data_IF_953337296516
#
_entry.id   IF_953337296516
#
_cell.length_a   1.000
_cell.length_b   1.000
_cell.length_c   1.000
_cell.angle_alpha   90.00
_cell.angle_beta   90.00
_cell.angle_gamma   90.00
#
_symmetry.space_group_name_H-M   'P 1'
#
loop_
_entity.id
_entity.type
_entity.pdbx_description
1 polymer ?
#
# COMPACT_ATOMS: atom_id res chain seq x y z
N UNK A 1 13.07 28.35 -5.99
CA UNK A 1 13.57 28.36 -5.03
C UNK A 1 12.99 27.09 -4.12
N UNK A 2 13.65 26.16 -3.04
CA UNK A 2 13.73 25.23 -2.42
C UNK A 2 14.64 25.01 -1.27
N UNK A 3 14.83 23.61 -1.28
CA UNK A 3 16.06 23.16 -0.04
C UNK A 3 17.24 22.33 -0.49
N UNK A 4 18.14 22.75 -0.03
CA UNK A 4 19.45 22.44 -0.34
C UNK A 4 20.19 21.81 0.58
N UNK A 5 20.53 20.00 0.44
CA UNK A 5 20.60 19.49 1.50
C UNK A 5 22.20 18.54 0.95
N UNK A 6 23.70 19.21 1.08
CA UNK A 6 24.72 18.51 0.62
C UNK A 6 25.08 16.92 1.20
N UNK A 7 24.22 16.53 2.26
CA UNK A 7 24.76 15.10 3.00
C UNK A 7 23.40 14.40 2.19
N UNK A 8 22.49 14.77 1.42
CA UNK A 8 21.46 14.07 0.53
C UNK A 8 21.65 13.83 -0.69
N UNK A 9 21.78 12.16 -1.76
CA UNK A 9 21.62 11.99 -2.69
C UNK A 9 20.90 12.94 -3.58
N UNK A 10 20.10 13.40 -3.46
CA UNK A 10 19.03 14.14 -4.17
C UNK A 10 19.35 15.96 -3.09
N UNK A 11 20.60 16.34 -3.37
CA UNK A 11 20.81 17.90 -3.10
C UNK A 11 20.11 19.14 -3.08
N UNK A 12 19.17 18.72 -3.92
CA UNK A 12 18.57 19.88 -4.23
C UNK A 12 16.78 19.55 -4.76
N UNK A 13 16.09 20.14 -3.40
CA UNK A 13 15.20 19.92 -3.96
C UNK A 13 14.04 21.33 -4.15
N UNK A 14 13.39 21.22 -5.48
CA UNK A 14 12.73 22.61 -5.69
C UNK A 14 11.04 22.15 -5.14
N UNK A 15 11.00 23.72 -4.85
CA UNK A 15 9.63 23.95 -4.00
C UNK A 15 8.49 25.08 -5.31
N UNK A 16 9.54 25.41 -5.96
CA UNK A 16 8.53 26.74 -7.13
C UNK A 16 9.94 26.79 -7.99
N UNK A 17 9.93 26.98 -9.05
CA UNK A 17 10.36 27.71 -10.28
C UNK A 17 9.94 29.41 -9.99
N UNK A 18 8.92 29.71 -9.15
CA UNK A 18 9.11 31.24 -9.40
C UNK A 18 9.70 31.77 -8.32
N UNK A 19 10.85 32.62 -8.89
CA UNK A 19 11.77 33.42 -7.88
C UNK A 19 10.90 34.49 -6.65
N UNK A 20 9.80 35.14 -7.16
CA UNK A 20 9.03 35.90 -6.53
C UNK A 20 8.16 34.86 -5.64
N UNK A 21 8.17 33.85 -5.55
CA UNK A 21 7.04 33.05 -4.60
C UNK A 21 7.99 33.08 -3.26
N UNK A 22 7.42 33.72 -1.78
CA UNK A 22 7.46 33.46 -0.61
C UNK A 22 7.15 32.03 -0.10
N UNK A 23 7.95 31.53 0.62
CA UNK A 23 7.81 30.17 1.08
C UNK A 23 7.98 30.13 2.85
N UNK A 24 6.32 30.45 3.00
CA UNK A 24 5.85 31.06 4.13
C UNK A 24 4.49 30.07 4.59
N UNK A 25 3.95 29.87 5.28
CA UNK A 25 2.65 29.63 6.32
C UNK A 25 1.52 29.31 4.55
N UNK A 26 1.47 30.40 4.31
CA UNK A 26 0.46 30.97 3.06
C UNK A 26 0.47 29.68 2.18
N UNK A 27 2.15 29.91 1.90
CA UNK A 27 2.81 28.89 0.46
C UNK A 27 2.23 27.34 0.47
N UNK A 28 2.40 26.89 1.83
CA UNK A 28 2.42 25.56 2.62
C UNK A 28 0.81 25.18 2.90
N UNK A 29 0.19 26.03 3.07
CA UNK A 29 -1.42 26.16 3.37
C UNK A 29 -2.33 26.03 1.89
N UNK A 30 -1.71 26.35 0.77
CA UNK A 30 -2.41 25.99 -0.44
C UNK A 30 -1.73 24.95 -0.77
N UNK A 31 -0.43 24.67 -0.84
CA UNK A 31 -0.03 22.79 -0.84
C UNK A 31 -1.06 21.83 -0.17
N UNK A 32 -1.34 22.24 0.90
CA UNK A 32 -1.93 21.63 1.61
C UNK A 32 -3.48 21.43 1.29
N UNK A 33 -3.84 22.79 1.18
CA UNK A 33 -5.56 22.59 0.04
C UNK A 33 -5.16 22.29 -1.01
N UNK A 34 -4.94 22.50 -1.66
CA UNK A 34 -4.86 21.85 -3.38
C UNK A 34 -5.15 20.01 -3.37
N UNK A 35 -3.94 19.32 -2.31
CA UNK A 35 -3.70 18.04 -2.21
C UNK A 35 -4.79 17.76 -1.94
N UNK A 36 -5.51 17.98 -0.52
CA UNK A 36 -6.65 17.69 -0.08
C UNK A 36 -8.04 18.12 -0.97
N UNK A 37 -8.19 18.72 -1.54
CA UNK A 37 -9.41 19.18 -2.79
C UNK A 37 -9.00 17.88 -3.55
N UNK A 38 -7.80 17.62 -4.25
CA UNK A 38 -7.83 16.78 -5.26
C UNK A 38 -8.10 15.28 -4.62
N UNK A 39 -8.60 14.67 -3.44
CA UNK A 39 -8.33 13.59 -2.89
C UNK A 39 -10.20 13.69 -2.64
N UNK A 40 -10.54 14.74 -2.12
CA UNK A 40 -12.18 14.62 -2.05
C UNK A 40 -12.83 14.48 -3.61
N UNK A 41 -11.62 14.41 -4.57
CA UNK A 41 -12.63 14.37 -6.12
C UNK A 41 -12.17 12.82 -6.27
N UNK A 42 -11.25 12.03 -6.51
CA UNK A 42 -10.67 10.97 -6.74
C UNK A 42 -10.75 9.79 -5.76
N UNK A 43 -10.85 10.06 -5.07
CA UNK A 43 -10.88 8.90 -3.84
C UNK A 43 -12.13 9.05 -2.40
N UNK A 44 -12.30 7.79 -1.83
CA UNK A 44 -12.85 8.04 -0.57
C UNK A 44 -11.77 8.35 0.32
N UNK A 45 -12.33 9.27 1.32
CA UNK A 45 -11.23 10.32 1.81
C UNK A 45 -11.80 9.71 3.46
N UNK A 46 -12.63 9.29 3.89
CA UNK A 46 -12.39 8.36 4.97
C UNK A 46 -11.05 7.49 6.28
N UNK A 47 -10.27 7.37 4.59
CA UNK A 47 -9.39 6.81 5.30
C UNK A 47 -8.11 6.91 3.98
N UNK A 48 -7.54 7.28 3.55
CA UNK A 48 -6.70 8.10 2.32
C UNK A 48 -5.43 9.13 3.08
N UNK A 49 -4.26 8.73 1.78
CA UNK A 49 -3.15 9.15 1.92
C UNK A 49 -3.49 10.85 1.90
N UNK A 50 -2.95 11.74 2.49
CA UNK A 50 -3.18 13.26 2.42
C UNK A 50 -2.24 14.05 1.30
N UNK A 51 -1.20 13.63 1.51
CA UNK A 51 0.16 13.88 0.84
C UNK A 51 1.01 13.08 0.65
N UNK A 52 1.34 13.20 -0.61
CA UNK A 52 2.39 12.20 -1.24
C UNK A 52 3.64 12.81 -1.82
N UNK A 53 4.13 13.50 -0.82
CA UNK A 53 5.56 13.94 -1.10
C UNK A 53 5.66 14.89 -2.28
N UNK A 54 6.36 14.39 -3.37
CA UNK A 54 7.15 14.92 -4.64
C UNK A 54 5.62 15.57 -5.62
N UNK A 55 4.86 14.10 -5.17
CA UNK A 55 3.88 14.58 -6.16
C UNK A 55 2.44 15.30 -5.79
N UNK A 56 2.15 15.89 -4.71
CA UNK A 56 1.78 17.05 -4.10
C UNK A 56 2.75 18.15 -3.86
N UNK A 57 3.41 18.40 -4.18
CA UNK A 57 5.02 19.36 -4.54
C UNK A 57 5.20 20.36 -2.99
N UNK A 58 4.95 18.57 -2.15
CA UNK A 58 5.47 18.85 -0.56
C UNK A 58 6.90 18.31 -0.45
N UNK A 59 7.80 17.77 -0.87
CA UNK A 59 8.95 17.14 -1.27
C UNK A 59 9.40 16.06 0.03
N UNK A 60 9.69 15.15 0.30
CA UNK A 60 9.66 14.41 1.60
C UNK A 60 8.70 14.14 2.35
N UNK A 61 7.58 14.87 2.44
CA UNK A 61 6.75 14.47 3.43
C UNK A 61 5.62 13.94 2.65
N UNK A 62 4.98 12.81 3.97
CA UNK A 62 3.96 12.06 3.61
C UNK A 62 2.73 12.42 4.38
N UNK A 63 1.95 12.60 4.30
CA UNK A 63 0.20 12.47 5.48
C UNK A 63 -0.47 11.61 5.10
N UNK A 64 -0.69 10.70 6.08
CA UNK A 64 -1.88 9.35 5.89
C UNK A 64 -3.16 9.47 7.11
N UNK A 65 -4.51 9.79 6.38
CA UNK A 65 -5.30 10.05 7.53
C UNK A 65 -5.82 8.28 7.71
N UNK A 66 -6.07 7.91 8.74
CA UNK A 66 -6.90 6.90 9.04
C UNK A 66 -7.74 7.21 9.62
N UNK A 67 -9.22 7.46 9.73
CA UNK A 67 -10.24 7.86 10.27
C UNK A 67 -9.84 9.12 10.82
N UNK A 68 -9.75 9.23 12.18
CA UNK A 68 -9.74 10.99 12.77
C UNK A 68 -8.40 10.93 13.11
N UNK A 69 -7.27 10.32 12.94
CA UNK A 69 -5.82 10.26 13.17
C UNK A 69 -5.11 10.46 12.32
N UNK A 70 -3.98 11.33 12.05
CA UNK A 70 -2.83 11.62 11.08
C UNK A 70 -1.52 10.61 11.28
N UNK A 71 -1.05 10.15 10.67
CA UNK A 71 0.34 9.27 10.47
C UNK A 71 0.99 10.34 9.68
N UNK A 72 1.76 10.95 9.64
CA UNK A 72 3.04 11.62 9.11
C UNK A 72 4.43 11.33 9.42
N UNK A 73 4.83 11.32 7.69
CA UNK A 73 6.39 10.85 7.78
C UNK A 73 7.05 12.53 7.48
N UNK A 74 8.25 12.45 8.12
CA UNK A 74 9.16 13.81 7.34
C UNK A 74 10.41 13.26 6.86
N UNK A 75 10.65 12.88 5.57
CA UNK A 75 11.91 12.07 4.97
C UNK A 75 12.96 13.26 4.46
N UNK A 76 12.44 14.54 4.46
CA UNK A 76 13.76 15.29 4.10
C UNK A 76 14.14 16.35 4.85
N UNK A 77 15.35 16.70 5.05
CA UNK A 77 15.74 17.89 5.98
C UNK A 77 15.14 18.90 5.58
N UNK A 78 14.86 20.01 4.59
CA UNK A 78 14.53 20.86 4.06
C UNK A 78 13.01 21.35 4.97
N UNK A 79 12.26 19.95 4.85
CA UNK A 79 10.63 20.06 5.19
C UNK A 79 10.71 19.42 6.05
N UNK A 80 11.54 19.14 7.02
CA UNK A 80 11.38 18.44 8.61
C UNK A 80 11.63 19.75 9.11
N UNK A 81 11.83 21.35 8.92
CA UNK A 81 11.97 22.52 9.77
C UNK A 81 10.21 22.74 9.99
N UNK A 82 9.35 22.77 9.16
CA UNK A 82 8.33 22.99 8.62
C UNK A 82 7.38 22.06 9.01
N UNK A 83 7.54 21.00 9.46
CA UNK A 83 6.76 19.69 9.84
C UNK A 83 5.75 20.05 11.02
N UNK A 84 5.95 20.61 12.23
CA UNK A 84 5.34 21.01 13.01
C UNK A 84 3.90 22.56 12.10
N UNK A 85 4.42 23.12 11.57
CA UNK A 85 3.64 23.74 10.61
C UNK A 85 2.25 23.21 9.79
N UNK A 86 3.16 22.52 9.09
CA UNK A 86 2.27 21.02 7.83
C UNK A 86 1.29 20.66 8.51
N UNK A 87 1.59 19.99 9.88
CA UNK A 87 0.39 19.45 10.53
C UNK A 87 -0.75 20.16 11.22
N UNK A 88 -0.12 21.51 11.86
CA UNK A 88 -1.31 22.41 12.49
C UNK A 88 -2.40 23.15 11.23
N UNK A 89 -1.66 23.24 9.71
CA UNK A 89 -2.32 23.15 8.67
C UNK A 89 -2.95 22.20 7.83
N UNK A 90 -2.75 20.89 8.41
CA UNK A 90 -3.67 19.78 7.81
C UNK A 90 -4.80 19.61 8.68
N UNK A 91 -4.51 20.10 10.16
CA UNK A 91 -5.68 19.89 11.10
C UNK A 91 -6.86 20.98 10.78
N UNK A 92 -5.94 22.00 10.29
CA UNK A 92 -6.86 23.60 9.94
C UNK A 92 -7.86 22.95 8.51
N UNK A 93 -7.19 23.01 7.37
CA UNK A 93 -7.94 22.67 6.21
C UNK A 93 -8.50 21.82 6.58
N UNK A 94 -8.70 20.14 7.12
CA UNK A 94 -9.44 19.10 7.19
C UNK A 94 -10.66 19.64 7.81
N UNK A 95 -10.63 20.59 9.08
CA UNK A 95 -11.16 20.82 9.72
C UNK A 95 -12.66 21.88 9.64
N UNK A 96 -12.18 22.31 8.34
CA UNK A 96 -12.89 23.12 7.06
C UNK A 96 -14.26 22.42 6.59
N UNK A 97 -13.73 21.03 6.17
CA UNK A 97 -15.10 19.97 6.16
C UNK A 97 -15.46 19.06 6.57
N UNK A 98 -15.18 19.49 8.36
CA UNK A 98 -15.66 18.73 9.47
C UNK A 98 -14.55 17.77 10.08
N UNK A 99 -13.65 17.74 9.69
CA UNK A 99 -12.83 17.27 9.45
C UNK A 99 -11.77 17.02 11.00
N UNK A 100 -12.13 16.13 12.05
CA UNK A 100 -11.93 16.50 13.01
C UNK A 100 -10.48 15.65 13.28
N UNK A 101 -9.41 15.99 13.49
CA UNK A 101 -7.94 14.86 13.84
C UNK A 101 -8.15 14.88 15.62
N UNK A 102 -7.87 13.84 16.03
CA UNK A 102 -7.73 13.83 17.66
C UNK A 102 -6.41 14.15 17.84
N UNK A 103 -5.87 13.03 17.02
CA UNK A 103 -4.11 12.53 17.33
C UNK A 103 -3.56 12.69 15.81
N UNK A 104 -2.00 13.20 16.27
CA UNK A 104 -0.89 12.99 15.44
C UNK A 104 0.47 12.07 15.96
N UNK A 105 0.57 11.53 14.84
CA UNK A 105 1.63 10.13 15.02
C UNK A 105 2.64 10.24 13.82
N UNK A 106 4.25 10.52 14.40
CA UNK A 106 4.82 10.75 13.17
C UNK A 106 5.86 9.23 13.31
N UNK A 107 6.35 9.12 11.92
CA UNK A 107 7.03 7.60 11.44
C UNK A 107 7.65 7.85 10.64
N UNK A 108 9.00 8.56 10.87
CA UNK A 108 9.72 8.95 10.86
C UNK A 108 11.02 8.02 10.79
N UNK A 109 10.80 7.00 11.41
CA UNK A 109 11.58 5.67 11.34
C UNK A 109 12.36 5.15 10.72
N UNK A 110 12.92 5.80 9.62
CA UNK A 110 13.10 4.98 8.04
C UNK A 110 14.75 5.55 8.07
N UNK A 111 14.88 4.37 6.92
CA UNK A 111 17.01 4.19 7.03
C UNK A 111 17.27 5.79 6.14
N UNK A 112 15.85 6.31 5.51
CA UNK A 112 15.98 6.96 4.29
C UNK A 112 16.93 8.92 5.10
N UNK A 113 16.42 8.87 6.46
CA UNK A 113 16.83 9.80 7.27
C UNK A 113 18.01 10.11 7.45
N UNK A 114 18.26 8.95 7.27
CA UNK A 114 20.31 9.16 8.00
C UNK A 114 20.82 9.34 6.43
N UNK A 115 20.25 9.17 5.38
CA UNK A 115 20.89 9.56 3.98
C UNK A 115 20.51 10.83 4.12
N UNK A 116 19.85 12.00 4.77
CA UNK A 116 19.30 13.08 4.74
C UNK A 116 19.96 14.00 5.68
N UNK A 117 21.10 13.10 6.64
CA UNK A 117 21.70 13.69 7.86
C UNK A 117 20.71 13.82 9.46
N UNK A 118 19.52 12.73 9.33
CA UNK A 118 18.97 13.11 10.20
C UNK A 118 18.41 11.86 11.13
N UNK A 119 18.42 11.72 12.22
CA UNK A 119 17.91 10.66 13.13
C UNK A 119 16.59 10.11 12.55
N UNK A 120 16.47 8.73 12.94
CA UNK A 120 15.29 8.23 12.72
C UNK A 120 14.33 8.56 13.71
N UNK A 121 12.62 8.98 13.64
CA UNK A 121 12.17 9.45 14.93
C UNK A 121 10.53 8.74 14.65
N UNK A 122 10.03 8.27 16.46
CA UNK A 122 8.91 7.84 16.07
C UNK A 122 8.26 8.73 17.38
N UNK A 123 6.85 8.98 17.21
CA UNK A 123 6.48 9.38 18.75
C UNK A 123 5.07 10.25 18.32
N UNK A 124 4.12 10.56 19.37
CA UNK A 124 3.10 11.73 18.82
C UNK A 124 4.03 12.99 18.55
N UNK A 125 3.00 13.49 18.17
CA UNK A 125 2.90 15.08 18.25
C UNK A 125 1.93 15.53 18.71
N UNK A 126 2.01 16.28 19.59
CA UNK A 126 0.89 16.52 20.95
C UNK A 126 0.74 15.77 21.69
N UNK A 127 -0.60 15.67 21.87
CA UNK A 127 -0.84 14.93 23.38
C UNK A 127 -1.20 13.50 22.72
N UNK A 128 -0.92 12.63 23.26
CA UNK A 128 -0.98 11.15 23.37
C UNK A 128 -2.47 10.28 23.17
N UNK A 129 -2.48 9.21 22.25
CA UNK A 129 -3.97 8.94 22.46
C UNK A 129 -3.45 6.95 21.94
N UNK A 130 -4.78 6.36 21.79
CA UNK A 130 -4.63 4.99 21.80
C UNK A 130 -4.41 4.83 19.97
N UNK A 131 -3.38 3.95 20.02
CA UNK A 131 -2.41 4.10 18.72
C UNK A 131 -3.43 2.63 17.95
N UNK A 132 -4.08 2.03 18.70
CA UNK A 132 -4.71 1.07 17.85
C UNK A 132 -6.24 1.59 16.78
N UNK A 133 -6.25 2.01 15.89
CA UNK A 133 -7.48 2.75 14.90
C UNK A 133 -8.40 2.58 13.94
N UNK A 134 -9.85 1.54 14.37
CA UNK A 134 -10.58 1.66 13.66
C UNK A 134 -10.65 2.32 12.07
N UNK A 135 -10.43 1.57 11.05
CA UNK A 135 -11.28 2.54 9.89
C UNK A 135 -11.72 1.14 9.26
N UNK A 136 -12.21 2.02 7.99
CA UNK A 136 -13.56 1.17 7.43
C UNK A 136 -12.64 1.76 5.88
N UNK A 137 -12.56 0.42 5.33
CA UNK A 137 -12.44 0.86 3.58
C UNK A 137 -13.13 -0.75 2.98
N UNK A 138 -13.77 -0.16 1.80
CA UNK A 138 -14.73 -1.30 0.74
C UNK A 138 -15.86 -1.65 1.56
N UNK A 139 -16.65 -1.05 3.06
CA UNK A 139 -17.36 -1.97 3.57
C UNK A 139 -16.49 -2.88 4.54
N UNK A 140 -15.44 -2.92 4.64
CA UNK A 140 -14.48 -3.89 5.59
C UNK A 140 -13.34 -3.12 6.24
N UNK A 141 -14.12 -3.58 7.73
CA UNK A 141 -13.42 -2.79 8.78
C UNK A 141 -12.18 -3.57 9.58
N UNK A 142 -11.43 -2.47 9.74
CA UNK A 142 -9.58 -3.03 9.99
C UNK A 142 -9.47 -2.04 11.24
N UNK A 143 -8.62 -3.00 12.17
CA UNK A 143 -8.03 -2.35 13.50
C UNK A 143 -6.50 -2.05 12.91
N UNK A 144 -6.35 -0.66 12.97
CA UNK A 144 -4.85 -0.06 11.93
C UNK A 144 -4.02 0.45 13.17
N UNK A 145 -2.62 -0.27 13.44
CA UNK A 145 -1.88 -0.09 14.11
C UNK A 145 -0.68 0.99 13.79
N UNK A 146 -1.01 2.65 14.32
CA UNK A 146 -0.48 3.64 14.12
C UNK A 146 0.75 3.72 14.35
N UNK A 147 1.28 2.88 15.27
CA UNK A 147 2.65 3.11 16.16
C UNK A 147 3.38 2.07 15.77
N UNK A 148 2.68 0.44 15.62
CA UNK A 148 3.93 -0.66 15.29
C UNK A 148 3.44 -1.30 14.02
N UNK A 149 2.01 -1.01 13.48
CA UNK A 149 1.99 -1.30 12.00
C UNK A 149 3.42 -1.06 10.76
N UNK A 150 3.00 -1.95 9.84
CA UNK A 150 4.13 -1.51 8.99
C UNK A 150 4.18 -0.19 8.03
N UNK A 151 5.00 0.22 7.55
CA UNK A 151 5.12 1.67 6.84
C UNK A 151 4.04 2.54 8.26
N UNK A 152 3.46 3.17 7.90
CA UNK A 152 2.11 4.22 8.40
C UNK A 152 1.28 3.10 9.22
N UNK A 153 0.98 2.17 9.10
CA UNK A 153 0.64 1.48 9.88
C UNK A 153 -0.62 0.75 8.56
N UNK A 154 -1.18 1.01 7.35
CA UNK A 154 -1.76 0.25 6.32
C UNK A 154 -1.58 0.36 5.40
N UNK A 155 -1.78 -0.47 4.39
CA UNK A 155 -1.46 -0.01 2.82
C UNK A 155 -2.62 0.49 1.92
N UNK A 156 -2.64 1.90 2.13
CA UNK A 156 -4.06 2.17 1.50
C UNK A 156 -4.11 2.44 -0.07
N UNK A 157 -2.63 2.17 -0.53
CA UNK A 157 -2.65 2.49 -2.00
C UNK A 157 -3.21 1.22 -3.00
N UNK A 158 -3.49 0.02 -1.83
CA UNK A 158 -3.87 -0.69 -2.80
C UNK A 158 -6.02 -1.13 -2.30
N UNK A 159 -6.15 -0.12 -2.18
CA UNK A 159 -7.77 0.54 -1.47
C UNK A 159 -8.20 -0.15 -2.80
N UNK A 160 -8.37 0.39 -4.15
CA UNK A 160 -9.26 0.04 -4.88
C UNK A 160 -8.83 -1.33 -6.20
N UNK A 161 -7.60 -2.02 -5.67
CA UNK A 161 -7.34 -3.36 -6.33
C UNK A 161 -7.92 -4.42 -5.40
N UNK A 162 -7.83 -4.33 -4.24
CA UNK A 162 -8.95 -4.81 -2.80
C UNK A 162 -10.39 -5.10 -3.24
N UNK A 163 -11.01 -3.73 -3.88
CA UNK A 163 -12.54 -3.43 -4.13
C UNK A 163 -12.41 -4.24 -5.39
N UNK A 164 -11.80 -4.37 -6.32
CA UNK A 164 -11.26 -4.97 -8.20
C UNK A 164 -11.45 -6.28 -7.54
N UNK A 165 -11.22 -7.27 -6.77
CA UNK A 165 -11.27 -8.51 -6.49
C UNK A 165 -12.33 -9.03 -6.04
N UNK A 166 -13.51 -8.07 -5.22
CA UNK A 166 -14.75 -8.45 -4.54
C UNK A 166 -15.63 -9.19 -5.58
N UNK A 167 -15.32 -8.13 -6.76
CA UNK A 167 -16.91 -8.95 -7.92
C UNK A 167 -16.85 -10.55 -8.31
N UNK A 168 -15.12 -10.87 -7.90
CA UNK A 168 -14.69 -12.22 -8.55
C UNK A 168 -14.79 -13.69 -7.64
N UNK A 169 -15.26 -13.09 -6.35
CA UNK A 169 -15.32 -13.73 -4.96
C UNK A 169 -16.71 -14.62 -4.72
N UNK A 170 -17.97 -13.78 -4.43
CA UNK A 170 -19.07 -14.62 -4.54
C UNK A 170 -18.74 -16.16 -4.83
N UNK A 171 -19.57 -16.60 -3.51
CA UNK A 171 -19.27 -18.33 -3.79
C UNK A 171 -17.97 -18.90 -4.10
N UNK A 172 -16.67 -18.06 -4.05
CA UNK A 172 -15.84 -18.78 -4.54
C UNK A 172 -14.89 -19.17 -3.28
N UNK A 173 -14.35 -20.22 -3.86
CA UNK A 173 -12.30 -20.59 -2.92
C UNK A 173 -11.67 -20.10 -3.02
N UNK A 174 -11.41 -19.20 -2.13
CA UNK A 174 -10.17 -18.32 -2.42
C UNK A 174 -8.90 -18.62 -1.96
N UNK A 175 -7.52 -18.15 -2.26
CA UNK A 175 -6.54 -18.41 -1.68
C UNK A 175 -5.43 -17.03 -1.67
N UNK A 176 -5.34 -15.96 -0.47
CA UNK A 176 -4.92 -14.46 -0.77
C UNK A 176 -3.57 -15.08 0.09
N UNK A 177 -2.42 -14.95 -1.06
CA UNK A 177 -0.99 -15.46 -0.19
C UNK A 177 -0.49 -14.14 -0.06
N UNK A 178 0.83 -13.59 1.19
CA UNK A 178 1.40 -12.69 1.95
C UNK A 178 -0.08 -12.09 1.99
N UNK A 179 -0.84 -11.84 3.26
CA UNK A 179 -1.81 -11.82 3.26
C UNK A 179 -2.37 -10.24 4.01
N UNK A 180 -0.64 -10.23 5.23
CA UNK A 180 -0.67 -8.88 5.52
C UNK A 180 -1.33 -9.34 7.09
N UNK A 181 -2.06 -8.18 7.15
CA UNK A 181 -3.49 -7.85 8.07
C UNK A 181 -4.83 -8.48 8.17
N UNK A 182 -4.75 -9.16 6.47
CA UNK A 182 -5.98 -10.06 6.35
C UNK A 182 -6.73 -9.20 5.10
N UNK A 183 -5.97 -7.90 4.41
CA UNK A 183 -6.72 -6.73 3.68
C UNK A 183 -7.58 -7.18 2.44
N UNK A 184 -6.71 -8.16 1.23
CA UNK A 184 -7.45 -8.98 0.63
C UNK A 184 -8.25 -10.09 0.58
N UNK A 185 -8.08 -10.89 2.02
CA UNK A 185 -9.20 -11.63 2.07
C UNK A 185 -10.33 -11.60 2.92
N UNK A 186 -10.57 -10.60 3.36
CA UNK A 186 -11.53 -10.16 4.23
C UNK A 186 -12.11 -9.03 2.88
N UNK A 187 -11.71 -8.70 2.11
CA UNK A 187 -12.45 -8.71 0.78
C UNK A 187 -13.15 -8.98 0.18
N UNK A 188 -12.35 -10.65 -0.02
CA UNK A 188 -13.03 -11.70 -0.72
C UNK A 188 -14.05 -12.34 -0.01
N UNK A 189 -14.04 -12.62 1.04
CA UNK A 189 -14.67 -12.83 2.35
C UNK A 189 -16.24 -11.72 2.71
N UNK A 190 -16.05 -10.72 2.78
CA UNK A 190 -17.03 -9.55 3.04
C UNK A 190 -17.80 -9.36 1.51
N UNK A 191 -17.45 -10.15 0.26
CA UNK A 191 -17.97 -9.98 -0.75
C UNK A 191 -18.81 -11.47 -1.18
N UNK A 192 -18.85 -12.32 -0.21
CA UNK A 192 -19.47 -13.31 -0.01
C UNK A 192 -18.80 -15.19 -0.74
N UNK A 193 -17.44 -14.87 -0.39
CA UNK A 193 -16.48 -16.13 -0.99
C UNK A 193 -16.88 -17.21 0.05
N UNK A 194 -16.86 -18.20 -0.52
CA UNK A 194 -17.49 -19.71 -0.11
C UNK A 194 -16.50 -20.21 1.40
N UNK A 195 -15.44 -19.80 0.95
CA UNK A 195 -14.05 -19.58 1.72
C UNK A 195 -13.01 -19.32 1.45
N UNK A 196 -12.35 -18.79 2.71
CA UNK A 196 -11.05 -17.79 2.51
C UNK A 196 -9.90 -18.41 2.86
N UNK A 197 -8.52 -18.73 2.07
CA UNK A 197 -7.47 -18.84 2.90
C UNK A 197 -6.37 -17.33 3.24
N UNK A 198 -5.84 -16.79 4.34
CA UNK A 198 -5.25 -15.89 4.12
C UNK A 198 -3.86 -16.16 4.62
N UNK A 199 -2.89 -16.35 3.52
CA UNK A 199 -1.33 -16.58 4.29
C UNK A 199 -0.59 -15.70 4.58
N UNK A 200 0.35 -15.58 5.58
CA UNK A 200 1.67 -14.69 5.59
C UNK A 200 2.46 -15.54 6.69
N UNK A 201 4.17 -15.33 6.04
CA UNK A 201 4.96 -15.84 7.21
C UNK A 201 5.43 -15.21 8.59
N UNK A 202 4.25 -14.22 8.70
CA UNK A 202 4.69 -13.28 9.91
C UNK A 202 3.01 -13.56 11.06
N UNK A 203 3.55 -14.16 12.09
CA UNK A 203 2.34 -14.65 13.25
C UNK A 203 1.75 -13.58 13.64
N UNK A 204 2.66 -12.48 14.03
CA UNK A 204 1.75 -11.48 14.46
C UNK A 204 0.86 -10.54 12.80
N UNK A 205 1.02 -11.32 11.62
CA UNK A 205 0.30 -10.63 10.81
C UNK A 205 -0.62 -11.40 10.89
N UNK A 206 -0.37 -12.86 10.96
CA UNK A 206 -1.75 -14.05 11.19
C UNK A 206 -2.89 -13.40 12.25
N UNK A 207 -2.01 -13.19 13.72
CA UNK A 207 -3.06 -12.28 14.83
C UNK A 207 -3.84 -11.45 14.29
N UNK A 208 -3.52 -10.42 13.39
CA UNK A 208 -3.91 -9.31 13.29
C UNK A 208 -4.96 -9.61 12.12
N UNK A 209 -4.89 -10.29 11.26
CA UNK A 209 -6.10 -10.74 10.64
C UNK A 209 -7.23 -11.30 11.13
N UNK A 210 -6.49 -12.12 12.26
CA UNK A 210 -7.48 -12.86 12.60
C UNK A 210 -8.36 -11.94 13.85
N UNK A 211 -8.03 -11.38 14.05
CA UNK A 211 -8.71 -10.52 15.36
C UNK A 211 -9.51 -9.56 14.18
N UNK A 212 -8.95 -9.06 13.17
CA UNK A 212 -10.04 -8.29 11.57
C UNK A 212 -10.95 -9.38 11.20
N UNK A 213 -11.27 -10.40 11.12
CA UNK A 213 -11.99 -11.12 10.51
C UNK A 213 -13.11 -11.22 11.74
N UNK A 214 -12.92 -11.49 12.89
CA UNK A 214 -13.36 -11.28 13.64
C UNK A 214 -14.43 -9.90 14.09
N UNK A 215 -13.88 -8.75 13.84
CA UNK A 215 -14.10 -7.37 13.82
C UNK A 215 -15.65 -7.64 12.52
N UNK A 216 -15.36 -8.19 11.69
CA UNK A 216 -16.25 -8.59 10.44
C UNK A 216 -17.73 -9.37 10.71
N UNK A 217 -17.20 -10.72 11.42
CA UNK A 217 -17.86 -11.42 11.56
C UNK A 217 -17.92 -12.72 10.51
N UNK A 218 -16.67 -12.34 9.78
CA UNK A 218 -16.05 -13.34 8.94
C UNK A 218 -15.14 -14.55 9.46
N UNK A 219 -14.97 -15.09 10.98
CA UNK A 219 -14.21 -16.02 11.39
C UNK A 219 -14.38 -17.25 11.09
N UNK A 220 -16.03 -17.30 10.67
CA UNK A 220 -16.10 -18.67 9.93
C UNK A 220 -15.83 -18.99 9.30
N UNK A 221 -15.28 -18.39 7.76
CA UNK A 221 -15.30 -18.10 6.39
C UNK A 221 -13.68 -18.26 6.48
N UNK A 222 -13.50 -17.14 6.99
CA UNK A 222 -12.44 -16.45 6.52
C UNK A 222 -11.09 -17.28 7.45
N UNK A 223 -9.98 -17.79 7.41
CA UNK A 223 -8.71 -18.03 8.04
C UNK A 223 -7.51 -17.73 7.89
N UNK A 224 -6.30 -18.20 8.22
CA UNK A 224 -5.31 -17.40 8.49
C UNK A 224 -4.35 -18.37 8.77
N UNK A 225 -3.09 -18.72 8.47
CA UNK A 225 -2.25 -20.19 8.48
C UNK A 225 -0.99 -18.44 8.70
N UNK A 226 -0.04 -19.07 8.93
CA UNK A 226 1.42 -18.64 9.64
C UNK A 226 2.45 -19.68 8.16
N UNK A 227 2.60 -19.80 7.51
CA UNK A 227 3.58 -20.27 6.37
C UNK A 227 4.09 -19.33 5.67
N UNK A 228 5.12 -20.30 5.20
CA UNK A 228 5.92 -19.72 3.99
C UNK A 228 5.51 -19.54 2.81
N UNK A 229 5.19 -18.87 1.78
CA UNK A 229 3.93 -18.66 0.29
C UNK A 229 4.83 -19.57 -0.54
N UNK A 230 6.15 -19.77 -0.40
CA UNK A 230 7.23 -20.54 -1.27
C UNK A 230 7.56 -22.11 -0.84
N UNK A 231 6.45 -22.33 -0.45
CA UNK A 231 6.88 -23.80 0.90
C UNK A 231 5.26 -24.07 0.68
N UNK A 232 4.09 -23.67 0.90
CA UNK A 232 3.07 -23.57 0.53
C UNK A 232 2.58 -23.87 -0.11
N UNK A 233 2.66 -23.30 -1.70
CA UNK A 233 2.33 -23.12 -2.98
C UNK A 233 2.75 -24.73 -3.41
N UNK A 234 3.75 -25.11 -3.53
CA UNK A 234 4.54 -26.82 -3.52
C UNK A 234 3.68 -27.79 -3.38
N UNK A 235 3.57 -27.66 -2.21
CA UNK A 235 2.66 -28.45 -1.07
C UNK A 235 0.96 -28.53 -1.53
N UNK A 236 0.23 -27.63 -1.60
CA UNK A 236 -0.93 -27.22 -2.17
C UNK A 236 -0.82 -27.88 -3.62
N UNK A 237 0.07 -27.89 -4.32
CA UNK A 237 -0.10 -28.60 -5.61
C UNK A 237 0.21 -30.06 -5.63
N UNK A 238 1.03 -30.49 -4.74
CA UNK A 238 1.27 -32.02 -4.93
C UNK A 238 -0.01 -32.48 -4.33
N UNK A 239 -0.84 -32.05 -2.57
CA UNK A 239 -2.27 -32.27 -2.73
C UNK A 239 -3.07 -31.81 -3.52
N UNK A 240 -2.97 -31.43 -5.17
CA UNK A 240 -4.27 -31.53 -5.65
C UNK A 240 -5.07 -30.31 -5.38
N UNK A 241 -4.65 -29.06 -4.66
CA UNK A 241 -5.72 -28.25 -4.24
C UNK A 241 -6.06 -27.28 -5.08
N UNK A 242 -6.97 -26.80 -5.33
CA UNK A 242 -7.76 -25.72 -6.68
C UNK A 242 -8.50 -24.95 -5.71
N UNK A 243 -8.65 -23.75 -6.27
CA UNK A 243 -9.14 -22.26 -6.05
C UNK A 243 -9.88 -21.60 -7.14
N UNK A 244 -11.06 -21.20 -7.10
CA UNK A 244 -11.81 -20.28 -7.59
C UNK A 244 -11.10 -18.76 -7.89
N UNK A 245 -9.76 -18.30 -7.17
CA UNK A 245 -9.54 -17.05 -7.00
C UNK A 245 -7.86 -17.44 -6.21
N UNK A 246 -7.07 -16.98 -6.61
CA UNK A 246 -5.68 -16.69 -5.94
C UNK A 246 -5.09 -15.58 -6.38
N UNK A 247 -4.82 -14.64 -5.25
CA UNK A 247 -4.59 -13.68 -4.66
C UNK A 247 -2.60 -13.46 -4.19
N UNK A 248 -2.02 -12.98 -5.26
CA UNK A 248 -0.28 -13.04 -4.71
C UNK A 248 -0.19 -11.14 -4.64
N UNK A 249 0.03 -10.71 -3.40
CA UNK A 249 0.63 -9.38 -3.29
C UNK A 249 1.53 -8.91 -2.36
N UNK A 250 3.28 -9.90 -2.86
CA UNK A 250 4.09 -10.17 -2.39
C UNK A 250 4.87 -8.77 -1.75
N UNK A 251 5.73 -8.96 -0.81
CA UNK A 251 6.58 -7.76 -0.66
C UNK A 251 7.79 -6.95 -2.08
N UNK A 252 8.09 -6.44 -1.51
CA UNK A 252 8.99 -6.25 -2.92
C UNK A 252 10.26 -6.70 -2.89
N UNK A 253 10.55 -7.39 -3.93
CA UNK A 253 11.50 -8.46 -4.03
C UNK A 253 12.79 -8.26 -4.06
N UNK A 254 12.80 -6.85 -5.21
CA UNK A 254 13.87 -6.04 -5.06
C UNK A 254 13.66 -4.51 -4.74
N UNK A 255 14.84 -3.74 -3.93
CA UNK A 255 15.23 -2.64 -3.47
C UNK A 255 16.67 -1.94 -4.48
N UNK A 256 16.79 -2.55 -5.29
CA UNK A 256 18.04 -2.57 -6.18
C UNK A 256 18.42 -2.82 -7.11
N UNK A 257 18.88 -2.08 -8.12
CA UNK A 257 19.10 -2.64 -9.48
C UNK A 257 19.82 -3.92 -9.59
N UNK A 258 20.97 -4.17 -8.52
CA UNK A 258 21.68 -5.65 -8.47
C UNK A 258 20.84 -6.90 -7.78
N UNK A 259 19.85 -6.97 -7.68
CA UNK A 259 18.91 -7.71 -6.73
C UNK A 259 17.77 -8.12 -8.24
N UNK A 260 17.48 -7.68 -9.20
CA UNK A 260 16.38 -7.70 -10.23
C UNK A 260 16.30 -9.06 -10.64
N UNK A 261 17.47 -9.84 -11.13
CA UNK A 261 17.76 -11.20 -11.67
C UNK A 261 17.05 -12.18 -10.93
N UNK A 262 16.88 -12.66 -9.06
CA UNK A 262 16.67 -12.46 -8.11
C UNK A 262 14.97 -12.45 -8.04
N UNK A 263 14.69 -11.18 -8.17
CA UNK A 263 13.41 -10.78 -7.86
C UNK A 263 12.48 -11.20 -8.75
N UNK A 264 13.03 -11.38 -10.22
CA UNK A 264 12.55 -12.06 -11.76
C UNK A 264 11.95 -13.56 -11.18
N UNK A 265 12.83 -13.99 -10.46
CA UNK A 265 12.76 -15.13 -10.52
C UNK A 265 11.89 -15.77 -9.33
N UNK A 266 12.07 -14.75 -8.42
CA UNK A 266 10.73 -14.61 -7.21
C UNK A 266 9.35 -15.16 -7.87
N UNK A 267 8.94 -13.51 -8.18
CA UNK A 267 8.00 -13.48 -8.94
C UNK A 267 6.98 -14.28 -10.14
N UNK A 268 8.28 -15.07 -10.88
CA UNK A 268 8.12 -16.27 -11.88
C UNK A 268 7.50 -17.41 -11.36
N UNK A 269 8.22 -17.88 -10.05
CA UNK A 269 8.28 -19.19 -9.13
C UNK A 269 6.31 -18.82 -8.72
N UNK A 270 5.93 -17.95 -7.81
CA UNK A 270 5.23 -17.83 -7.30
C UNK A 270 3.56 -17.53 -8.63
N UNK A 271 3.85 -16.62 -9.08
CA UNK A 271 3.02 -16.77 -10.33
C UNK A 271 3.08 -18.10 -11.17
N UNK A 272 3.64 -19.01 -11.66
CA UNK A 272 3.81 -20.28 -12.30
C UNK A 272 3.44 -21.23 -10.94
N UNK A 273 3.32 -21.06 -9.75
CA UNK A 273 2.86 -21.97 -8.77
C UNK A 273 0.94 -21.50 -8.61
N UNK A 274 0.64 -20.42 -8.58
CA UNK A 274 -0.35 -19.86 -8.34
C UNK A 274 -0.98 -20.26 -9.49
N UNK A 275 -0.72 -20.19 -10.87
CA UNK A 275 -2.08 -20.44 -11.80
C UNK A 275 -1.58 -21.82 -12.08
N UNK A 276 -0.94 -22.66 -11.48
CA UNK A 276 -1.63 -24.02 -11.12
C UNK A 276 -2.33 -24.64 -10.14
N UNK A 277 -2.33 -23.80 -9.43
CA UNK A 277 -3.72 -24.03 -8.20
C UNK A 277 -4.64 -23.44 -8.51
N UNK A 278 -5.04 -22.23 -9.67
CA UNK A 278 -5.83 -21.62 -9.99
C UNK A 278 -6.89 -22.92 -10.94
N UNK A 279 -8.18 -23.23 -10.65
CA UNK A 279 -9.10 -23.96 -11.64
C UNK A 279 -9.56 -22.85 -12.84
N UNK A 280 -9.87 -24.36 -14.53
CA UNK A 280 -9.20 -23.77 -15.35
C UNK A 280 -10.67 -22.69 -15.51
N UNK A 281 -10.82 -21.80 -16.38
CA UNK A 281 -11.48 -20.54 -16.13
C UNK A 281 -12.08 -19.72 -14.64
N UNK A 282 -10.62 -19.74 -13.27
CA UNK A 282 -10.81 -19.32 -12.46
C UNK A 282 -9.81 -18.18 -12.69
N UNK A 283 -9.54 -17.45 -12.03
CA UNK A 283 -8.81 -16.00 -11.26
C UNK A 283 -7.42 -15.67 -10.74
N UNK A 284 -6.68 -14.95 -11.28
CA UNK A 284 -4.96 -15.05 -10.74
C UNK A 284 -5.41 -13.19 -10.54
N UNK A 285 -5.32 -12.98 -9.33
CA UNK A 285 -4.70 -11.61 -9.27
C UNK A 285 -3.26 -11.53 -8.57
N UNK A 286 -2.26 -10.92 -9.45
CA UNK A 286 -1.24 -10.92 -8.93
C UNK A 286 -0.44 -9.16 -8.72
N UNK A 287 0.39 -8.76 -8.00
CA UNK A 287 0.88 -7.73 -8.29
C UNK A 287 2.53 -7.39 -7.55
N UNK A 288 3.35 -6.12 -7.72
CA UNK A 288 3.91 -5.89 -7.54
C UNK A 288 4.11 -4.54 -7.18
N UNK A 289 4.94 -4.30 -5.83
CA UNK A 289 5.08 -3.28 -5.53
C UNK A 289 6.39 -2.64 -5.64
N UNK A 290 7.35 -2.81 -6.31
CA UNK A 290 8.51 -2.78 -6.57
C UNK A 290 9.03 -1.70 -7.89
N UNK A 291 9.72 -0.59 -7.56
CA UNK A 291 9.97 0.19 -8.36
C UNK A 291 10.56 -0.43 -9.62
N UNK A 292 11.97 -0.97 -9.21
CA UNK A 292 12.73 -1.78 -10.25
C UNK A 292 12.00 -3.12 -10.41
N UNK A 293 10.89 -3.44 -10.63
CA UNK A 293 10.17 -4.10 -11.29
C UNK A 293 8.83 -3.72 -11.85
N UNK A 294 9.54 -2.75 -13.47
CA UNK A 294 8.88 -2.26 -13.91
C UNK A 294 7.80 -2.49 -14.51
N UNK A 295 6.66 -1.90 -15.30
CA UNK A 295 6.07 -2.67 -16.15
C UNK A 295 5.88 -3.78 -17.04
N UNK A 296 6.93 -3.36 -18.06
CA UNK A 296 7.56 -4.64 -18.99
C UNK A 296 7.89 -6.08 -18.62
N UNK A 297 9.29 -5.69 -17.42
CA UNK A 297 9.54 -6.67 -16.99
C UNK A 297 8.75 -7.54 -16.21
N UNK A 298 7.24 -7.23 -15.03
CA UNK A 298 6.91 -7.74 -14.78
C UNK A 298 5.99 -8.33 -15.65
N UNK A 299 5.63 -7.83 -16.93
CA UNK A 299 4.44 -8.26 -17.85
C UNK A 299 5.34 -9.57 -18.26
N UNK A 300 6.41 -9.65 -18.81
CA UNK A 300 7.27 -10.12 -19.29
C UNK A 300 7.34 -11.59 -18.32
N UNK A 301 7.44 -11.20 -17.04
CA UNK A 301 8.04 -12.37 -15.75
C UNK A 301 6.53 -13.24 -16.17
N UNK A 302 5.39 -12.28 -15.76
CA UNK A 302 4.14 -13.05 -15.59
C UNK A 302 4.06 -14.29 -17.25
N UNK A 303 3.96 -13.43 -18.18
CA UNK A 303 3.73 -14.44 -19.56
C UNK A 303 4.76 -15.41 -19.76
N UNK A 304 5.90 -15.49 -18.80
CA UNK A 304 7.29 -16.32 -18.88
C UNK A 304 6.84 -17.82 -18.35
N UNK A 305 5.89 -17.11 -16.87
CA UNK A 305 5.43 -18.55 -15.49
C UNK A 305 4.16 -18.86 -16.73
N UNK A 306 3.17 -18.31 -17.33
CA UNK A 306 2.14 -18.43 -18.10
C UNK A 306 2.72 -19.76 -19.21
N UNK A 307 3.59 -19.04 -19.81
CA UNK A 307 4.37 -20.22 -20.96
C UNK A 307 4.58 -21.63 -20.04
N UNK A 308 5.62 -21.57 -19.05
CA UNK A 308 6.15 -22.22 -18.16
C UNK A 308 5.01 -23.99 -17.80
N UNK A 309 4.15 -23.29 -17.41
CA UNK A 309 2.76 -23.72 -16.84
C UNK A 309 1.70 -24.45 -18.31
N UNK A 310 2.20 -23.71 -19.39
CA UNK A 310 1.25 -24.29 -20.66
C UNK A 310 -0.03 -23.86 -20.30
N UNK A 311 -0.70 -22.56 -19.99
CA UNK A 311 -1.34 -21.67 -19.59
C UNK A 311 -1.98 -21.05 -20.38
N UNK A 312 -3.11 -20.16 -21.07
CA UNK A 312 -3.53 -19.16 -21.51
C UNK A 312 -3.93 -17.94 -20.72
N UNK A 313 -3.24 -17.06 -20.44
CA UNK A 313 -3.79 -16.00 -19.83
C UNK A 313 -5.01 -14.81 -20.52
N UNK A 314 -5.90 -14.55 -20.17
CA UNK A 314 -6.64 -13.59 -20.68
C UNK A 314 -6.94 -12.38 -19.83
N UNK A 315 -6.11 -11.12 -19.57
CA UNK A 315 -6.36 -9.79 -18.88
C UNK A 315 -7.62 -9.42 -18.80
N UNK A 316 -8.02 -9.72 -17.56
CA UNK A 316 -9.30 -8.47 -17.27
C UNK A 316 -9.04 -7.56 -16.84
N UNK A 317 -8.14 -6.94 -16.26
CA UNK A 317 -8.07 -5.75 -15.59
C UNK A 317 -6.63 -5.42 -15.49
N UNK A 318 -5.60 -4.31 -15.22
CA UNK A 318 -4.86 -3.68 -15.18
C UNK A 318 -5.23 -2.51 -14.44
N UNK A 319 -4.17 -2.54 -12.87
CA UNK A 319 -4.45 -1.44 -12.21
C UNK A 319 -3.33 -1.12 -11.60
N UNK A 320 -3.08 0.49 -10.94
CA UNK A 320 -1.95 0.77 -10.44
C UNK A 320 -2.68 1.03 -8.91
N UNK A 321 -1.72 2.08 -8.27
CA UNK A 321 -1.40 2.56 -6.65
C UNK A 321 -3.47 3.42 -6.76
N UNK A 322 -3.84 3.53 -5.68
CA UNK A 322 -5.16 3.86 -5.70
C UNK A 322 -4.72 5.65 -5.92
N UNK A 323 -5.56 6.17 -6.45
CA UNK A 323 -5.66 8.14 -6.87
C UNK A 323 -4.97 8.75 -5.56
N UNK A 324 -5.41 8.31 -4.45
CA UNK A 324 -4.48 8.98 -3.52
C UNK A 324 -3.19 9.15 -3.20
N UNK A 325 -2.26 8.43 -4.02
CA UNK A 325 -1.28 7.95 -4.22
C UNK A 325 -0.52 8.55 -5.86
N UNK A 326 -0.98 9.59 -6.25
CA UNK A 326 -0.83 10.24 -7.52
C UNK A 326 0.51 9.73 -8.13
N UNK A 327 0.23 9.32 -9.38
CA UNK A 327 1.80 9.54 -10.16
C UNK A 327 1.70 10.40 -10.41
N UNK A 328 2.93 11.01 -10.44
CA UNK A 328 2.98 12.38 -11.23
C UNK A 328 4.62 12.24 -11.99
N UNK A 329 4.05 12.43 -13.45
CA UNK A 329 4.77 12.01 -15.23
C UNK A 329 6.31 12.47 -15.47
N UNK A 330 6.34 13.50 -14.27
CA UNK A 330 7.54 13.91 -14.25
C UNK A 330 8.58 13.25 -13.48
N UNK A 331 7.97 12.31 -12.54
CA UNK A 331 8.65 11.39 -11.50
C UNK A 331 8.37 10.17 -11.65
N UNK A 332 9.28 9.55 -12.45
CA UNK A 332 8.85 8.11 -12.78
C UNK A 332 8.90 7.23 -11.45
N UNK A 333 9.61 7.51 -10.07
CA UNK A 333 9.62 6.79 -8.90
C UNK A 333 8.08 6.62 -7.95
N UNK A 334 7.21 7.72 -8.47
CA UNK A 334 6.19 7.99 -7.78
C UNK A 334 5.24 6.70 -8.70
N UNK A 335 5.67 5.74 -9.78
CA UNK A 335 4.94 5.13 -10.20
C UNK A 335 5.40 3.61 -9.65
N UNK A 336 4.81 2.98 -9.16
CA UNK A 336 5.66 1.71 -8.04
C UNK A 336 4.69 0.47 -7.97
N UNK A 337 3.39 0.69 -8.63
CA UNK A 337 2.52 -0.48 -7.95
C UNK A 337 1.94 -1.11 -9.12
N UNK A 338 2.06 -2.25 -9.44
CA UNK A 338 1.52 -2.78 -11.01
C UNK A 338 0.36 -4.18 -10.33
N UNK A 339 -0.71 -4.22 -10.72
CA UNK A 339 -1.94 -5.18 -10.60
C UNK A 339 -2.33 -5.42 -11.49
N UNK A 340 -2.49 -7.15 -11.68
CA UNK A 340 -3.42 -7.30 -12.94
C UNK A 340 -4.20 -8.41 -12.05
N UNK A 341 -5.43 -8.20 -13.07
CA UNK A 341 -6.49 -9.62 -12.67
C UNK A 341 -6.54 -10.38 -14.09
N UNK A 342 -5.91 -11.56 -14.20
CA UNK A 342 -6.23 -12.42 -15.24
C UNK A 342 -7.46 -13.98 -14.81
N UNK A 343 -8.28 -14.22 -15.85
CA UNK A 343 -8.62 -15.20 -16.32
C UNK A 343 -7.65 -16.34 -16.92
N UNK A 344 -7.49 -17.42 -15.82
CA UNK A 344 -6.36 -18.51 -16.07
C UNK A 344 -7.30 -20.01 -16.86
#
# INVERSE_FOLDING_TARGET
>A
KGFINTNSKIVVRLLTRDENTVIDELFFEKRVRDAWEYRKKVTDTSSCRVIFGEADFVPGFVADKFSDVLVIQSLALGIDRYKEVLVELLKKVLAEDGVRIRGVYERSDVKVRRQEGMEPYKGFIGEEFPTLVEITENGVKYQVDVKDGQKTGFFLDQKYNRLAIQKLCKNARVLDCFTHTGSFALNAGYAGASSVTGVDASQLAVDQATANAKLNGLEDKVKFICEEVFDLLPALEEQGEKFDVVILDPPAFTKSRNSIKNAVKGYREINLRAMKLVKDGGFLATCSCSHFMDYELFTQTIGQAAKNVHKRLRQVEYRTQAPDHPILWSADESYYLKFYIFQV
#
